data_IF_699277802602
#
_entry.id   IF_699277802602
#
_cell.length_a   1.000
_cell.length_b   1.000
_cell.length_c   1.000
_cell.angle_alpha   90.00
_cell.angle_beta   90.00
_cell.angle_gamma   90.00
#
_symmetry.space_group_name_H-M   'P 1'
#
loop_
_entity.id
_entity.type
_entity.pdbx_description
1 polymer ?
#
# COMPACT_ATOMS: atom_id res chain seq x y z
N UNK A 1 3.11 9.80 -7.29
CA UNK A 1 3.22 9.19 -7.99
C UNK A 1 1.81 8.30 -7.61
N UNK A 2 0.93 7.63 -8.53
CA UNK A 2 0.04 6.67 -8.42
C UNK A 2 0.31 4.94 -8.72
N UNK A 3 -0.84 4.13 -8.02
CA UNK A 3 -0.10 2.89 -8.16
C UNK A 3 -1.57 2.25 -7.69
N UNK A 4 -2.33 1.29 -8.46
CA UNK A 4 -3.38 0.24 -8.32
C UNK A 4 -2.53 -1.27 -7.78
N UNK A 5 -3.05 -1.93 -6.70
CA UNK A 5 -2.73 -2.80 -6.54
C UNK A 5 -4.04 -3.90 -6.16
N UNK A 6 -4.07 -4.93 -6.54
CA UNK A 6 -5.20 -5.95 -6.97
C UNK A 6 -5.09 -7.09 -5.65
N UNK A 7 -5.53 -7.34 -4.89
CA UNK A 7 -5.90 -7.82 -3.73
C UNK A 7 -6.47 -9.29 -3.89
N UNK A 8 -5.32 -10.75 -3.54
CA UNK A 8 -6.09 -11.93 -4.33
C UNK A 8 -6.74 -13.03 -3.28
N UNK A 9 -6.26 -12.51 -1.93
CA UNK A 9 -6.52 -13.63 -0.89
C UNK A 9 -7.58 -13.18 0.46
N UNK A 10 -6.93 -11.65 0.59
CA UNK A 10 -7.94 -10.80 1.50
C UNK A 10 -8.34 -10.21 1.02
N UNK A 11 -8.90 -9.32 1.69
CA UNK A 11 -10.36 -8.45 1.60
C UNK A 11 -9.59 -7.54 1.34
N UNK A 12 -9.56 -6.33 0.40
CA UNK A 12 -8.81 -5.04 0.19
C UNK A 12 -8.76 -4.36 1.28
N UNK A 13 -10.26 -3.94 1.86
CA UNK A 13 -10.69 -3.55 2.88
C UNK A 13 -9.88 -3.71 4.59
N UNK A 14 -9.28 -5.03 4.76
CA UNK A 14 -8.91 -5.46 5.95
C UNK A 14 -7.16 -5.07 5.51
N UNK A 15 -6.61 -5.57 4.58
CA UNK A 15 -5.33 -5.37 3.95
C UNK A 15 -5.17 -3.80 4.60
N UNK A 16 -6.23 -2.77 3.94
CA UNK A 16 -5.78 -1.01 3.92
C UNK A 16 -6.03 -0.95 5.71
N UNK A 17 -6.87 -1.40 6.33
CA UNK A 17 -6.60 -1.51 7.78
C UNK A 17 -5.52 -1.85 8.28
N UNK A 18 -4.62 -3.10 8.32
CA UNK A 18 -3.41 -3.22 8.63
C UNK A 18 -1.91 -2.22 8.03
N UNK A 19 -2.25 -1.35 6.19
CA UNK A 19 -1.58 -0.61 5.92
C UNK A 19 -1.40 0.72 7.16
N UNK A 20 -2.98 1.27 7.38
CA UNK A 20 -3.26 2.02 8.23
C UNK A 20 -2.27 1.95 9.89
N UNK A 21 -2.31 0.95 10.33
CA UNK A 21 -1.88 0.41 11.57
C UNK A 21 -0.77 0.16 11.96
N UNK A 22 0.08 0.03 10.73
CA UNK A 22 1.26 -0.78 10.72
C UNK A 22 2.40 1.21 10.28
N UNK A 23 1.75 1.91 9.84
CA UNK A 23 2.42 2.96 9.02
C UNK A 23 3.54 2.49 7.87
N UNK A 24 3.35 1.75 7.09
CA UNK A 24 3.90 1.88 5.97
C UNK A 24 4.96 3.32 5.39
N UNK A 25 4.72 4.09 5.19
CA UNK A 25 5.29 5.95 4.90
C UNK A 25 5.56 5.95 5.79
N UNK A 26 6.74 6.79 5.79
CA UNK A 26 7.20 7.91 6.72
C UNK A 26 6.40 9.38 6.27
N UNK A 27 6.59 10.08 7.35
CA UNK A 27 5.79 11.38 7.28
C UNK A 27 6.13 12.33 6.44
N UNK A 28 7.19 11.87 5.36
CA UNK A 28 7.93 12.98 4.30
C UNK A 28 7.02 12.64 3.64
N UNK A 29 6.02 11.36 3.18
CA UNK A 29 5.47 11.36 2.33
C UNK A 29 3.63 11.69 2.60
N UNK A 30 3.36 12.69 1.62
CA UNK A 30 1.82 12.97 1.56
C UNK A 30 1.27 11.76 0.75
N UNK A 31 0.36 11.16 1.41
CA UNK A 31 -0.13 9.75 0.57
C UNK A 31 -1.72 9.86 0.78
N UNK A 32 -2.16 9.13 -0.33
CA UNK A 32 -3.73 8.97 -0.21
C UNK A 32 -3.95 7.47 -0.77
N UNK A 33 -5.60 6.72 -0.56
CA UNK A 33 -5.71 5.82 -0.90
C UNK A 33 -7.29 5.57 -1.20
N UNK A 34 -7.45 4.95 -2.39
CA UNK A 34 -8.68 4.62 -3.12
C UNK A 34 -8.57 3.41 -2.85
N UNK A 35 -10.07 2.69 -2.12
CA UNK A 35 -10.29 1.54 -2.13
C UNK A 35 -11.73 1.11 -3.39
N UNK A 36 -11.06 0.05 -4.15
CA UNK A 36 -12.60 -0.27 -4.67
C UNK A 36 -12.78 -1.90 -4.69
N UNK A 37 -14.17 -1.77 -3.61
CA UNK A 37 -14.53 -3.02 -3.26
C UNK A 37 -14.96 -4.42 -3.66
N UNK A 38 -15.21 -3.70 -5.31
CA UNK A 38 -15.76 -4.31 -6.43
C UNK A 38 -14.74 -5.03 -6.85
N UNK A 39 -13.76 -4.61 -7.40
CA UNK A 39 -12.17 -5.23 -7.96
C UNK A 39 -10.90 -5.90 -7.00
N UNK A 40 -11.57 -5.79 -5.33
CA UNK A 40 -10.90 -5.72 -4.44
C UNK A 40 -9.13 -5.56 -4.76
N UNK A 41 -9.41 -3.87 -4.83
CA UNK A 41 -8.05 -3.24 -5.08
C UNK A 41 -7.90 -2.08 -4.39
N UNK A 42 -6.73 -1.77 -3.82
CA UNK A 42 -6.34 -0.20 -3.42
C UNK A 42 -5.65 0.42 -4.33
N UNK A 43 -5.82 1.60 -4.67
CA UNK A 43 -4.98 2.78 -5.53
C UNK A 43 -4.78 3.52 -4.81
N UNK A 44 -2.78 3.45 -4.24
CA UNK A 44 -1.76 4.46 -3.22
C UNK A 44 -1.87 5.96 -4.51
N UNK A 45 -2.15 6.82 -3.50
CA UNK A 45 -1.46 8.19 -4.38
C UNK A 45 -0.44 8.83 -3.69
N UNK A 46 0.70 8.37 -3.80
CA UNK A 46 1.98 8.99 -2.71
C UNK A 46 2.57 10.27 -3.73
N UNK A 47 2.97 10.95 -2.93
CA UNK A 47 3.81 12.43 -2.99
C UNK A 47 5.14 12.37 -1.89
N UNK A 48 6.21 12.39 -2.19
CA UNK A 48 7.13 13.25 -1.70
C UNK A 48 7.40 14.37 -1.25
N UNK A 49 7.51 15.03 -0.18
CA UNK A 49 7.07 16.33 -0.04
C UNK A 49 8.92 16.71 0.56
N UNK A 50 9.93 16.22 0.87
CA UNK A 50 11.09 16.40 1.27
C UNK A 50 12.24 16.66 -0.59
N UNK A 51 13.38 16.82 0.11
CA UNK A 51 14.29 17.09 -0.51
C UNK A 51 14.85 16.27 -1.49
N UNK A 52 15.95 16.17 -2.40
CA UNK A 52 16.28 15.59 -3.78
C UNK A 52 15.77 14.47 -4.05
N UNK A 53 15.84 14.01 -5.47
CA UNK A 53 15.36 12.52 -6.02
C UNK A 53 13.92 12.36 -5.24
N UNK A 54 12.88 13.05 -5.56
CA UNK A 54 11.26 12.45 -5.06
C UNK A 54 10.72 11.55 -5.78
N UNK A 55 11.02 11.39 -7.36
CA UNK A 55 10.76 10.46 -7.96
C UNK A 55 11.21 9.17 -7.29
N UNK A 56 12.20 8.64 -7.20
CA UNK A 56 12.94 7.49 -6.64
C UNK A 56 12.40 7.22 -5.36
N UNK A 57 12.23 8.15 -4.18
CA UNK A 57 11.68 7.80 -3.15
C UNK A 57 10.01 7.20 -3.16
N UNK A 58 9.20 8.18 -4.07
CA UNK A 58 7.91 8.08 -4.24
C UNK A 58 7.77 6.28 -5.02
N UNK A 59 9.17 5.92 -5.85
CA UNK A 59 9.28 4.98 -6.22
C UNK A 59 9.41 3.39 -5.54
N UNK A 60 10.18 3.79 -4.64
CA UNK A 60 10.79 3.34 -3.50
C UNK A 60 9.83 2.57 -2.63
N UNK A 61 8.96 3.61 -1.79
CA UNK A 61 7.90 3.89 -0.70
C UNK A 61 6.42 2.47 -1.77
N UNK A 62 6.47 2.95 -2.97
CA UNK A 62 4.88 2.33 -3.40
C UNK A 62 6.13 0.21 -3.95
N UNK A 63 6.99 0.11 -3.88
CA UNK A 63 7.60 -1.18 -3.85
C UNK A 63 7.50 -1.51 -2.36
N UNK A 64 7.75 -1.32 -1.46
CA UNK A 64 8.13 -1.40 0.28
C UNK A 64 6.29 -1.66 -0.06
N UNK A 65 5.00 -0.86 -0.17
CA UNK A 65 3.75 -1.25 -0.26
C UNK A 65 3.55 -2.48 -0.91
N UNK A 66 4.08 -2.48 -1.81
CA UNK A 66 3.55 -3.80 -2.91
C UNK A 66 4.04 -4.49 -2.23
N UNK A 67 5.24 -5.42 -1.45
CA UNK A 67 6.19 -6.26 -0.58
C UNK A 67 5.07 -6.03 0.32
N UNK A 68 4.86 -5.40 1.59
CA UNK A 68 3.94 -5.62 2.32
C UNK A 68 2.82 -5.82 2.24
N UNK A 69 1.99 -5.31 1.05
CA UNK A 69 0.01 -6.12 0.25
C UNK A 69 1.01 -7.57 0.35
N UNK A 70 1.96 -7.88 -0.42
CA UNK A 70 2.04 -9.37 -0.92
C UNK A 70 2.60 -10.28 0.56
N UNK A 71 2.82 -9.87 1.40
CA UNK A 71 3.23 -10.54 2.68
C UNK A 71 1.98 -10.85 3.17
N UNK A 72 0.99 -9.90 3.58
CA UNK A 72 0.56 -9.61 4.18
C UNK A 72 -0.99 -10.37 3.84
N UNK A 73 -0.95 -10.91 2.03
CA UNK A 73 -2.04 -11.04 1.20
C UNK A 73 -1.18 -12.63 0.86
N UNK A 74 -0.14 -13.38 1.19
CA UNK A 74 0.03 -14.60 1.44
C UNK A 74 0.14 -15.25 2.97
N UNK A 75 -0.06 -14.51 3.78
CA UNK A 75 0.18 -15.17 5.35
C UNK A 75 -1.18 -15.55 5.50
N UNK A 76 -2.16 -15.81 4.54
CA UNK A 76 -3.33 -16.03 5.15
C UNK A 76 -3.74 -17.37 4.35
N UNK A 77 -3.43 -18.62 4.78
CA UNK A 77 -4.46 -19.47 4.76
C UNK A 77 -4.73 -20.24 6.06
N UNK A 78 -5.14 -19.76 6.96
CA UNK A 78 -5.75 -20.61 8.13
C UNK A 78 -4.81 -20.29 9.41
N UNK A 79 -5.22 -19.32 10.45
CA UNK A 79 -5.14 -20.09 11.87
C UNK A 79 -6.10 -20.16 12.34
N UNK A 80 -5.94 -21.76 12.98
CA UNK A 80 -6.96 -22.67 13.56
C UNK A 80 -7.53 -22.05 14.99
#
# INVERSE_FOLDING_TARGET
>A
MVRTFYIKHLDAKDVLRRIHRLGVLDYRFNWGVDLDEKLNALTFHVSYTGGDNPEEKETKALRDIEAFIKAIDIESPGEA
#
